data_IF_038591748229
#
_entry.id   IF_038591748229
#
_cell.length_a   1.000
_cell.length_b   1.000
_cell.length_c   1.000
_cell.angle_alpha   90.00
_cell.angle_beta   90.00
_cell.angle_gamma   90.00
#
_symmetry.space_group_name_H-M   'P 1'
#
loop_
_entity.id
_entity.type
_entity.pdbx_description
1 polymer ?
#
# COMPACT_ATOMS: atom_id res chain seq x y z
N UNK A 1 -14.05 16.48 -10.28
CA UNK A 1 -14.54 16.79 -8.65
C UNK A 1 -14.91 16.11 -7.71
N UNK A 2 -16.12 15.25 -7.76
CA UNK A 2 -16.61 14.30 -6.70
C UNK A 2 -15.34 13.26 -6.81
N UNK A 3 -14.83 12.67 -7.31
CA UNK A 3 -14.09 11.28 -7.09
C UNK A 3 -13.06 11.56 -6.04
N UNK A 4 -12.36 12.70 -6.17
CA UNK A 4 -11.10 13.11 -4.81
C UNK A 4 -12.01 13.01 -3.88
N UNK A 5 -13.05 13.54 -3.30
CA UNK A 5 -14.00 13.82 -2.15
C UNK A 5 -14.19 12.00 -1.69
N UNK A 6 -14.80 11.05 -3.36
CA UNK A 6 -14.87 9.72 -2.44
C UNK A 6 -13.45 9.01 -1.90
N UNK A 7 -12.23 9.49 -2.49
CA UNK A 7 -11.02 8.82 -2.58
C UNK A 7 -10.48 9.49 -0.41
N UNK A 8 -11.27 10.12 -0.23
CA UNK A 8 -10.80 10.79 0.95
C UNK A 8 -11.70 9.95 2.14
N UNK A 9 -12.97 9.51 1.91
CA UNK A 9 -13.68 9.06 2.29
C UNK A 9 -13.63 7.70 2.69
N UNK A 10 -13.14 6.62 2.23
CA UNK A 10 -12.43 5.57 1.71
C UNK A 10 -11.77 5.07 2.64
N UNK A 11 -11.87 3.93 3.83
CA UNK A 11 -10.88 3.64 4.85
C UNK A 11 -9.56 2.73 3.83
N UNK A 12 -10.05 2.06 2.97
CA UNK A 12 -9.27 1.08 2.44
C UNK A 12 -7.60 2.29 1.78
N UNK A 13 -6.56 1.57 2.09
CA UNK A 13 -5.33 1.98 1.73
C UNK A 13 -4.47 0.87 1.24
N UNK A 14 -3.14 1.02 0.91
CA UNK A 14 -2.01 0.45 0.69
C UNK A 14 -1.29 0.56 1.81
N UNK A 15 -0.96 -0.01 2.94
CA UNK A 15 -0.07 -0.22 4.05
C UNK A 15 1.29 -0.48 3.42
N UNK A 16 2.11 0.13 4.59
CA UNK A 16 3.36 0.12 4.08
C UNK A 16 4.26 -0.25 5.96
N UNK A 17 4.63 -1.79 6.01
CA UNK A 17 6.08 -1.94 6.65
C UNK A 17 7.27 -1.16 6.61
N UNK A 18 7.62 -0.04 7.37
CA UNK A 18 8.96 0.20 7.30
C UNK A 18 9.87 -0.62 7.17
N UNK A 19 9.51 -1.04 8.21
CA UNK A 19 11.19 -1.99 8.47
C UNK A 19 11.95 -2.72 7.63
N UNK A 20 10.58 -3.62 6.34
CA UNK A 20 11.22 -4.33 5.52
C UNK A 20 11.32 -3.41 4.28
N UNK A 21 11.25 -2.29 4.09
CA UNK A 21 11.60 -1.61 3.05
C UNK A 21 13.02 -1.13 3.25
N UNK A 22 13.91 -1.39 1.52
CA UNK A 22 15.15 -1.24 1.49
C UNK A 22 15.16 0.14 0.58
N UNK A 23 13.97 0.22 0.22
CA UNK A 23 14.24 1.65 -1.12
C UNK A 23 14.60 1.32 -1.95
N UNK A 24 14.55 0.03 -2.97
CA UNK A 24 14.33 -0.06 -4.21
C UNK A 24 14.36 0.48 -5.20
N UNK A 25 12.97 1.15 -5.31
CA UNK A 25 12.13 1.97 -6.04
C UNK A 25 11.55 1.09 -7.09
N UNK A 26 11.41 0.12 -6.92
CA UNK A 26 10.59 -0.73 -7.70
C UNK A 26 8.91 -1.03 -7.56
N UNK A 27 8.43 -0.49 -6.56
CA UNK A 27 6.92 -0.27 -5.98
C UNK A 27 6.60 1.25 -6.98
N UNK A 28 7.46 2.61 -7.24
CA UNK A 28 7.23 3.75 -7.85
C UNK A 28 7.42 3.25 -9.20
N UNK A 29 8.28 2.41 -10.04
CA UNK A 29 8.72 2.19 -10.92
C UNK A 29 7.10 1.36 -12.07
N UNK A 30 6.68 0.86 -11.06
CA UNK A 30 5.45 -0.25 -11.58
C UNK A 30 4.36 0.86 -11.83
N UNK A 31 4.28 2.19 -10.89
CA UNK A 31 3.02 2.21 -10.94
C UNK A 31 3.13 3.69 -12.26
N UNK A 32 1.84 3.13 -12.89
CA UNK A 32 0.99 3.28 -13.64
C UNK A 32 0.71 4.59 -14.02
N UNK A 33 0.10 4.86 -12.34
CA UNK A 33 -0.40 6.64 -12.33
C UNK A 33 0.65 7.14 -12.01
N UNK A 34 2.10 6.94 -11.78
CA UNK A 34 3.18 7.84 -11.26
C UNK A 34 2.96 8.13 -9.72
N UNK A 35 2.67 7.38 -9.37
CA UNK A 35 2.52 7.65 -7.70
C UNK A 35 3.70 7.35 -7.19
N UNK A 36 4.79 8.21 -6.14
CA UNK A 36 6.09 8.04 -5.40
C UNK A 36 4.96 7.07 -4.37
N UNK A 37 5.44 5.33 -4.36
CA UNK A 37 4.76 4.83 -3.51
C UNK A 37 5.94 4.55 -2.43
N UNK A 38 7.01 4.55 -3.22
CA UNK A 38 8.49 4.33 -2.31
C UNK A 38 8.28 5.33 -0.86
N UNK A 39 8.10 6.42 -1.21
CA UNK A 39 8.54 7.62 -0.33
C UNK A 39 7.05 7.41 0.84
N UNK A 40 5.70 7.07 0.53
CA UNK A 40 5.32 6.76 1.74
C UNK A 40 5.70 5.45 2.51
N UNK A 41 6.00 4.45 1.68
CA UNK A 41 6.89 3.20 1.75
C UNK A 41 8.13 3.52 2.95
N UNK A 42 8.49 4.22 2.78
CA UNK A 42 9.91 4.52 3.80
C UNK A 42 9.57 5.64 4.73
N UNK A 43 8.31 6.07 5.17
CA UNK A 43 7.59 6.72 5.79
C UNK A 43 7.06 5.54 6.66
N UNK A 44 6.66 4.84 6.28
CA UNK A 44 5.90 4.01 7.04
C UNK A 44 3.95 4.45 6.83
N UNK A 45 3.65 5.47 5.54
CA UNK A 45 2.54 5.86 6.15
C UNK A 45 2.21 5.19 5.16
N UNK A 46 0.41 5.02 5.28
CA UNK A 46 -0.35 4.37 4.38
C UNK A 46 -0.73 5.32 3.21
N UNK A 47 -0.35 4.42 2.27
CA UNK A 47 -0.72 5.43 0.76
C UNK A 47 -2.07 6.43 0.91
N UNK A 48 -1.93 7.27 0.85
CA UNK A 48 -3.14 7.80 0.63
C UNK A 48 -3.52 8.91 -0.49
N UNK A 49 -3.28 8.17 -1.75
CA UNK A 49 -2.93 8.98 -3.03
C UNK A 49 -4.53 9.18 -3.29
N UNK A 50 -5.50 9.57 -3.91
CA UNK A 50 -6.74 9.14 -4.80
C UNK A 50 -6.22 8.78 -6.21
N UNK A 51 -5.19 9.24 -6.69
CA UNK A 51 -5.26 8.46 -8.13
C UNK A 51 -4.63 7.43 -8.21
N UNK A 52 -4.59 6.56 -6.56
CA UNK A 52 -4.49 5.10 -6.65
C UNK A 52 -5.41 4.17 -6.85
N UNK A 53 -5.58 3.65 -8.11
CA UNK A 53 -6.74 2.70 -8.68
C UNK A 53 -6.86 1.46 -7.96
N UNK A 54 -5.58 1.07 -7.17
CA UNK A 54 -5.75 -0.35 -6.24
C UNK A 54 -5.70 -1.24 -6.97
N UNK A 55 -4.39 -1.30 -8.00
CA UNK A 55 -4.34 -2.50 -9.45
C UNK A 55 -3.20 -3.37 -8.73
N UNK A 56 -3.04 -3.28 -7.43
CA UNK A 56 -2.12 -4.76 -6.90
C UNK A 56 -0.75 -4.48 -7.56
N UNK A 57 -0.31 -4.27 -8.56
CA UNK A 57 1.01 -3.85 -9.36
C UNK A 57 2.65 -3.84 -8.24
N UNK A 58 2.17 -2.74 -7.68
CA UNK A 58 3.04 -2.64 -6.61
C UNK A 58 3.27 -3.49 -5.32
N UNK A 59 2.20 -3.93 -4.68
CA UNK A 59 1.92 -4.71 -3.85
C UNK A 59 2.56 -6.24 -4.70
N UNK A 60 2.24 -6.77 -5.61
CA UNK A 60 3.04 -8.23 -6.16
C UNK A 60 4.76 -7.65 -6.47
N UNK A 61 5.37 -6.65 -7.16
CA UNK A 61 6.42 -6.50 -7.37
C UNK A 61 7.17 -5.69 -6.32
N UNK A 62 6.60 -5.88 -5.21
CA UNK A 62 7.69 -5.63 -3.75
C UNK A 62 8.01 -6.81 -3.28
N UNK A 63 9.55 -6.98 -3.29
CA UNK A 63 10.53 -8.16 -3.47
C UNK A 63 10.28 -8.54 -1.76
N UNK A 64 10.65 -7.40 -1.26
CA UNK A 64 10.52 -7.82 0.51
C UNK A 64 9.68 -8.05 1.53
N UNK A 65 8.19 -8.00 0.49
CA UNK A 65 6.77 -7.78 0.95
C UNK A 65 6.47 -6.82 2.11
N UNK A 66 6.83 -5.45 1.55
CA UNK A 66 6.77 -4.25 1.86
C UNK A 66 5.25 -3.34 2.51
N UNK A 67 4.36 -3.79 1.34
CA UNK A 67 3.25 -3.39 1.06
C UNK A 67 1.95 -4.67 1.26
N UNK A 68 1.19 -3.93 1.82
CA UNK A 68 0.03 -4.86 1.46
C UNK A 68 -1.43 -4.42 1.73
N UNK A 69 -2.20 -4.53 1.32
CA UNK A 69 -4.08 -4.02 1.16
C UNK A 69 -4.21 -3.97 3.04
N UNK A 70 -5.39 -3.16 3.06
CA UNK A 70 -5.96 -2.65 4.65
C UNK A 70 -7.15 -1.62 4.61
N UNK A 71 -7.51 -1.41 5.84
CA UNK A 71 -8.12 -0.47 6.49
C UNK A 71 -7.15 0.61 7.48
N UNK A 72 -7.48 1.44 7.10
CA UNK A 72 -7.22 2.64 8.29
C UNK A 72 -8.28 2.90 8.84
N UNK A 73 -8.18 4.13 9.73
CA UNK A 73 -9.02 5.00 10.65
C UNK A 73 -8.96 6.47 9.87
N UNK A 74 -10.12 6.81 9.35
CA UNK A 74 -10.02 8.26 8.86
C UNK A 74 -9.50 9.06 9.61
N UNK A 75 -9.72 9.23 10.84
CA UNK A 75 -9.51 10.64 11.35
C UNK A 75 -7.62 10.47 11.96
N UNK A 76 -7.25 9.22 12.72
CA UNK A 76 -5.96 9.02 13.14
C UNK A 76 -4.84 7.87 12.12
N UNK A 77 -5.56 7.93 11.36
CA UNK A 77 -4.58 7.21 10.28
C UNK A 77 -4.37 6.05 10.87
N UNK A 78 -4.51 5.33 11.98
CA UNK A 78 -3.69 3.75 12.29
C UNK A 78 -4.52 2.51 11.70
N UNK A 79 -3.82 1.87 11.26
CA UNK A 79 -4.07 0.43 10.87
C UNK A 79 -5.00 -0.23 11.65
N UNK A 80 -6.25 -0.42 11.23
CA UNK A 80 -7.29 -1.02 11.69
C UNK A 80 -7.41 -2.15 11.38
N UNK A 81 -7.01 -2.79 10.19
CA UNK A 81 -6.92 -4.31 9.89
C UNK A 81 -6.41 -4.27 8.28
N UNK A 82 -5.48 -5.68 8.44
CA UNK A 82 -4.81 -6.22 6.98
C UNK A 82 -5.74 -6.85 6.24
N UNK A 83 -5.83 -6.95 4.66
CA UNK A 83 -6.39 -7.80 3.90
C UNK A 83 -6.29 -9.69 3.97
N UNK A 84 -7.18 -9.86 4.39
CA UNK A 84 -7.25 -11.81 4.66
C UNK A 84 -6.47 -12.33 3.40
N UNK A 85 -6.58 -11.54 1.91
CA UNK A 85 -6.22 -12.12 1.07
C UNK A 85 -4.90 -11.01 0.13
N UNK A 86 -3.50 -12.01 0.82
CA UNK A 86 -2.61 -11.51 0.20
C UNK A 86 -2.45 -11.09 -1.10
N UNK A 87 -1.86 -9.94 -1.65
CA UNK A 87 -1.94 -9.43 -3.49
C UNK A 87 -0.31 -9.85 -3.45
N UNK A 88 0.50 -9.95 -2.78
CA UNK A 88 2.16 -10.24 -2.65
C UNK A 88 2.31 -12.38 -2.54
N UNK A 89 3.54 -12.59 -3.30
CA UNK A 89 3.45 -13.66 -2.77
C UNK A 89 4.59 -14.16 -2.27
N UNK A 90 5.70 -13.03 -1.59
CA UNK A 90 6.11 -12.92 -0.47
C UNK A 90 5.37 -12.97 0.92
N UNK A 91 4.36 -12.48 0.71
CA UNK A 91 3.50 -12.19 2.14
C UNK A 91 2.43 -13.01 2.08
N UNK A 92 2.49 -13.90 1.23
CA UNK A 92 1.99 -15.62 1.08
C UNK A 92 2.78 -16.16 1.95
N UNK A 93 3.65 -16.51 1.45
CA UNK A 93 4.86 -17.44 1.89
C UNK A 93 5.00 -17.14 4.12
N UNK A 94 4.83 -16.10 4.15
CA UNK A 94 5.14 -15.79 5.22
C UNK A 94 3.86 -16.02 6.16
N UNK A 95 2.77 -16.30 5.92
CA UNK A 95 1.83 -16.38 6.21
C UNK A 95 1.66 -18.04 6.32
N UNK A 96 1.78 -18.71 5.41
CA UNK A 96 2.12 -20.22 5.32
C UNK A 96 3.24 -20.39 6.62
N UNK A 97 4.38 -19.80 6.98
CA UNK A 97 5.62 -20.37 7.17
C UNK A 97 5.55 -20.51 8.88
#
# INVERSE_FOLDING_TARGET
>A
ALMHIYARFIRFRILADKKKCISCNICTSVCHQGIDIMNFANKGLPMADPECVRCSACVESCPTGVLEFGQVDRDTGAVLRTDRLSASAVRQREVEA
#
